data_IF_275528569029
#
_entry.id   IF_275528569029
#
_cell.length_a   1.000
_cell.length_b   1.000
_cell.length_c   1.000
_cell.angle_alpha   90.00
_cell.angle_beta   90.00
_cell.angle_gamma   90.00
#
_symmetry.space_group_name_H-M   'P 1'
#
loop_
_entity.id
_entity.type
_entity.pdbx_description
1 polymer ?
#
# COMPACT_ATOMS: atom_id res chain seq x y z
N UNK A 1 -23.37 67.62 -42.11
CA UNK A 1 -22.06 67.13 -41.76
C UNK A 1 -22.18 66.50 -40.09
N UNK A 2 -21.39 64.66 -40.79
CA UNK A 2 -21.84 63.75 -39.89
C UNK A 2 -20.05 63.98 -38.71
N UNK A 3 -20.48 64.09 -37.68
CA UNK A 3 -19.27 63.68 -37.00
C UNK A 3 -19.06 62.44 -36.29
N UNK A 4 -17.72 61.30 -37.05
CA UNK A 4 -17.92 60.29 -36.99
C UNK A 4 -17.31 60.31 -35.15
N UNK A 5 -17.73 59.88 -34.19
CA UNK A 5 -17.26 59.81 -32.72
C UNK A 5 -16.07 59.03 -33.09
N UNK A 6 -14.61 59.05 -33.13
CA UNK A 6 -13.52 58.16 -32.42
C UNK A 6 -13.75 57.93 -31.30
N UNK A 7 -14.31 56.73 -30.42
CA UNK A 7 -14.08 56.10 -29.39
C UNK A 7 -12.77 55.53 -28.83
N UNK A 8 -12.02 56.02 -28.13
CA UNK A 8 -10.31 55.83 -27.62
C UNK A 8 -10.78 54.99 -26.86
N UNK A 9 -10.87 53.61 -27.27
CA UNK A 9 -10.61 52.17 -26.33
C UNK A 9 -9.28 52.23 -25.48
N UNK A 10 -9.73 52.42 -24.32
CA UNK A 10 -8.71 52.77 -23.23
C UNK A 10 -7.87 50.80 -23.38
N UNK A 11 -6.66 50.69 -24.09
CA UNK A 11 -6.26 49.33 -24.11
C UNK A 11 -5.93 48.71 -22.38
N UNK A 12 -6.68 47.86 -21.98
CA UNK A 12 -6.43 47.11 -20.98
C UNK A 12 -5.61 46.26 -20.81
N UNK A 13 -4.37 46.26 -20.03
CA UNK A 13 -2.82 45.05 -19.89
C UNK A 13 -4.00 43.98 -20.29
N UNK A 14 -3.45 43.56 -21.22
CA UNK A 14 -4.11 42.09 -21.05
C UNK A 14 -2.83 41.11 -21.21
N UNK A 15 -3.01 40.22 -20.38
CA UNK A 15 -1.72 39.31 -20.16
C UNK A 15 -1.07 38.81 -21.13
N UNK A 16 -0.08 38.67 -21.36
CA UNK A 16 0.38 38.04 -23.01
C UNK A 16 0.20 36.79 -23.14
N UNK A 17 0.35 36.56 -24.42
CA UNK A 17 0.00 35.36 -24.75
C UNK A 17 1.02 34.42 -24.39
N UNK A 18 2.56 34.98 -24.41
CA UNK A 18 3.42 34.65 -23.91
C UNK A 18 3.80 34.67 -22.31
N UNK A 19 3.13 34.89 -21.44
CA UNK A 19 3.11 35.06 -19.96
C UNK A 19 2.32 33.63 -19.43
N UNK A 20 1.26 33.21 -20.32
CA UNK A 20 0.42 31.96 -20.29
C UNK A 20 0.68 31.12 -20.79
N UNK A 21 1.50 31.03 -22.00
CA UNK A 21 2.17 29.86 -22.65
C UNK A 21 3.64 29.15 -21.99
N UNK A 22 3.97 30.14 -21.40
CA UNK A 22 5.49 29.95 -20.22
C UNK A 22 5.20 29.42 -19.06
N UNK A 23 3.61 30.00 -17.98
CA UNK A 23 3.06 29.13 -17.56
C UNK A 23 2.48 27.80 -17.63
N UNK A 24 1.88 27.26 -18.78
CA UNK A 24 1.54 25.98 -19.06
C UNK A 24 2.62 24.77 -19.04
N UNK A 25 3.72 25.58 -19.67
CA UNK A 25 4.66 24.75 -20.12
C UNK A 25 5.50 24.15 -18.68
N UNK A 26 5.47 25.19 -17.72
CA UNK A 26 5.92 25.12 -16.78
C UNK A 26 4.58 23.59 -15.58
N UNK A 27 3.73 24.80 -15.61
CA UNK A 27 2.91 23.47 -15.34
C UNK A 27 2.70 22.03 -15.75
N UNK A 28 2.63 21.37 -17.19
CA UNK A 28 3.03 20.46 -17.53
C UNK A 28 4.23 19.45 -17.75
N UNK A 29 5.23 20.47 -17.03
CA UNK A 29 6.71 20.11 -16.52
C UNK A 29 6.33 19.45 -15.66
N UNK A 30 5.96 20.27 -14.84
CA UNK A 30 5.77 19.53 -13.05
C UNK A 30 4.75 18.44 -12.91
N UNK A 31 4.17 18.22 -13.70
CA UNK A 31 2.99 16.92 -13.43
C UNK A 31 3.92 15.99 -14.42
N UNK A 32 4.68 16.18 -15.19
CA UNK A 32 5.21 15.15 -15.76
C UNK A 32 6.24 14.24 -14.90
N UNK A 33 6.58 15.26 -13.94
CA UNK A 33 7.82 14.70 -12.70
C UNK A 33 6.58 13.84 -12.27
N UNK A 34 6.12 14.21 -11.53
CA UNK A 34 4.49 13.62 -10.25
C UNK A 34 4.59 12.59 -11.00
N UNK A 35 3.68 12.44 -12.06
CA UNK A 35 3.51 10.79 -12.54
C UNK A 35 4.38 9.86 -12.51
N UNK A 36 5.42 10.41 -12.82
CA UNK A 36 6.62 9.20 -12.50
C UNK A 36 6.93 8.79 -10.97
N UNK A 37 7.14 9.39 -10.07
CA UNK A 37 7.30 9.63 -8.48
C UNK A 37 6.28 8.95 -8.39
N UNK A 38 4.68 9.49 -8.57
CA UNK A 38 3.43 8.85 -7.77
C UNK A 38 3.45 7.66 -8.58
N UNK A 39 3.84 7.09 -9.77
CA UNK A 39 3.96 5.55 -9.73
C UNK A 39 5.11 4.34 -8.80
N UNK A 40 6.25 4.99 -8.75
CA UNK A 40 6.95 4.74 -8.07
C UNK A 40 6.92 3.99 -6.56
N UNK A 41 6.33 5.63 -5.78
CA UNK A 41 5.38 5.63 -4.51
C UNK A 41 4.51 4.78 -4.57
N UNK A 42 3.86 4.36 -5.65
CA UNK A 42 2.25 3.39 -5.20
C UNK A 42 2.87 1.66 -5.46
N UNK A 43 4.03 1.17 -6.10
CA UNK A 43 4.70 0.34 -5.76
C UNK A 43 5.39 -0.16 -5.05
N UNK A 44 5.70 1.27 -4.48
CA UNK A 44 6.66 0.63 -2.55
C UNK A 44 5.26 0.58 -1.53
N UNK A 45 4.20 1.75 -1.32
CA UNK A 45 3.36 1.69 -0.58
C UNK A 45 2.70 0.05 -0.78
N UNK A 46 2.42 -0.33 -2.26
CA UNK A 46 1.78 -1.74 -2.12
C UNK A 46 2.59 -2.56 -1.78
N UNK A 47 3.97 -2.92 -1.73
CA UNK A 47 4.47 -3.90 -1.08
C UNK A 47 4.59 -3.99 0.23
N UNK A 48 4.42 -2.48 1.18
CA UNK A 48 3.91 -2.08 2.04
C UNK A 48 3.01 -2.74 3.06
N UNK A 49 2.00 -2.29 2.04
CA UNK A 49 0.72 -3.14 2.92
C UNK A 49 0.89 -4.52 2.49
N UNK A 50 1.38 -5.09 1.36
CA UNK A 50 1.73 -6.27 1.36
C UNK A 50 2.19 -7.12 2.75
N UNK A 51 3.09 -6.37 3.32
CA UNK A 51 4.04 -6.77 4.32
C UNK A 51 3.40 -6.33 6.01
N UNK A 52 3.02 -5.25 5.40
CA UNK A 52 2.03 -5.13 6.79
C UNK A 52 1.01 -6.22 6.92
N UNK A 53 0.00 -6.40 6.49
CA UNK A 53 -1.17 -7.93 6.19
C UNK A 53 -0.27 -8.90 6.96
N UNK A 54 1.12 -9.52 6.23
CA UNK A 54 1.53 -10.35 6.69
C UNK A 54 2.03 -10.37 8.30
N UNK A 55 2.74 -9.23 8.51
CA UNK A 55 2.90 -8.88 10.16
C UNK A 55 1.58 -8.81 10.93
N UNK A 56 0.28 -8.45 10.34
CA UNK A 56 -0.67 -8.27 11.40
C UNK A 56 -1.19 -9.85 11.43
N UNK A 57 -1.26 -10.73 10.82
CA UNK A 57 -1.73 -11.55 10.36
C UNK A 57 -0.40 -12.66 11.72
N UNK A 58 0.60 -12.47 11.53
CA UNK A 58 0.99 -13.18 12.70
C UNK A 58 1.12 -12.45 13.83
N UNK A 59 1.06 -10.80 14.41
CA UNK A 59 1.05 -10.70 15.44
C UNK A 59 -0.79 -11.04 16.22
N UNK A 60 -1.90 -11.96 15.66
CA UNK A 60 -2.68 -12.20 15.53
C UNK A 60 -2.44 -13.80 15.99
N UNK A 61 -1.85 -14.33 15.13
CA UNK A 61 -0.89 -16.19 15.52
C UNK A 61 -0.72 -15.90 17.18
N UNK A 62 0.23 -14.91 17.23
CA UNK A 62 0.66 -15.12 18.43
C UNK A 62 -0.36 -14.55 19.68
N UNK A 63 -1.09 -13.53 19.38
CA UNK A 63 -2.21 -13.43 20.53
C UNK A 63 -3.09 -14.49 20.34
N UNK A 64 -3.35 -15.30 19.58
CA UNK A 64 -4.31 -16.38 19.71
C UNK A 64 -3.97 -17.49 20.40
N UNK A 65 -2.20 -17.65 20.34
CA UNK A 65 -1.48 -18.84 20.81
C UNK A 65 -1.57 -18.24 22.42
N UNK A 66 -1.32 -16.89 22.66
CA UNK A 66 -1.09 -16.42 23.93
C UNK A 66 -2.36 -16.99 25.02
N UNK A 67 -3.49 -16.63 24.20
CA UNK A 67 -4.72 -16.66 24.94
C UNK A 67 -5.14 -17.84 25.12
N UNK A 68 -4.54 -18.84 24.33
CA UNK A 68 -5.14 -20.53 24.56
C UNK A 68 -3.50 -21.16 25.27
N UNK A 69 -2.82 -20.55 24.97
CA UNK A 69 -1.70 -21.44 26.49
C UNK A 69 -0.98 -21.72 25.57
N UNK A 70 -0.97 -21.47 24.20
CA UNK A 70 -0.44 -22.79 22.79
C UNK A 70 1.13 -22.09 22.72
N UNK A 71 2.20 -23.47 22.82
CA UNK A 71 3.85 -22.73 22.67
C UNK A 71 3.87 -23.31 21.10
N UNK A 72 4.89 -22.22 20.41
CA UNK A 72 5.64 -22.95 19.03
C UNK A 72 5.24 -24.15 18.68
N UNK A 73 5.06 -24.77 17.19
CA UNK A 73 4.73 -26.64 17.44
C UNK A 73 3.55 -26.66 18.04
N UNK A 74 2.47 -26.09 18.65
CA UNK A 74 1.44 -27.18 19.10
C UNK A 74 0.69 -26.88 18.11
N UNK A 75 -0.37 -28.01 17.91
CA UNK A 75 -0.94 -27.86 16.83
C UNK A 75 -2.68 -27.13 17.30
N UNK A 76 -3.51 -26.34 16.30
CA UNK A 76 -4.58 -25.78 16.60
C UNK A 76 -5.58 -26.18 15.14
N UNK A 77 -6.89 -25.60 15.30
CA UNK A 77 -7.09 -26.15 14.02
C UNK A 77 -6.84 -25.09 13.27
N UNK A 78 -7.27 -25.03 11.96
CA UNK A 78 -6.46 -24.13 10.35
C UNK A 78 -6.62 -22.67 11.37
N UNK A 79 -5.42 -21.99 11.03
CA UNK A 79 -5.31 -20.77 11.33
C UNK A 79 -6.16 -19.61 10.73
N UNK A 80 -6.59 -19.90 9.35
CA UNK A 80 -7.74 -19.45 8.92
C UNK A 80 -9.11 -18.97 9.86
N UNK A 81 -9.08 -20.22 10.48
CA UNK A 81 -10.73 -20.33 11.18
C UNK A 81 -10.35 -19.83 12.45
N UNK A 82 -9.03 -19.86 13.20
CA UNK A 82 -9.08 -19.06 14.45
C UNK A 82 -8.56 -17.75 14.63
N UNK A 83 -8.27 -17.61 13.67
CA UNK A 83 -7.61 -16.12 13.10
C UNK A 83 -8.40 -15.13 12.33
N UNK A 84 -9.22 -15.72 11.38
CA UNK A 84 -9.90 -14.67 10.00
C UNK A 84 -11.41 -15.32 10.53
N UNK A 85 -12.01 -14.17 10.76
CA UNK A 85 -13.82 -14.20 10.58
C UNK A 85 -13.82 -12.81 11.94
N UNK A 86 -15.29 -12.67 11.72
CA UNK A 86 -16.48 -11.60 12.83
C UNK A 86 -16.34 -12.11 14.33
N UNK A 87 -15.65 -11.34 14.93
CA UNK A 87 -15.25 -11.47 16.36
C UNK A 87 -13.64 -12.52 17.06
N UNK A 88 -13.24 -12.62 15.73
CA UNK A 88 -11.97 -13.27 15.75
C UNK A 88 -10.59 -12.39 16.08
N UNK A 89 -9.43 -12.62 15.99
CA UNK A 89 -8.22 -11.53 16.05
C UNK A 89 -8.03 -11.11 14.69
N UNK A 90 -8.68 -10.77 13.57
CA UNK A 90 -9.11 -10.36 12.16
C UNK A 90 -10.32 -10.20 11.77
N UNK A 91 -10.64 -9.28 11.66
CA UNK A 91 -12.40 -9.20 10.96
C UNK A 91 -12.53 -9.90 9.87
N UNK A 92 -11.48 -9.42 8.76
CA UNK A 92 -11.19 -9.65 7.41
C UNK A 92 -10.21 -10.28 7.14
N UNK A 93 -10.11 -11.13 6.10
CA UNK A 93 -9.07 -12.03 5.21
C UNK A 93 -7.85 -11.06 4.40
N UNK A 94 -6.58 -11.36 4.74
CA UNK A 94 -5.86 -9.67 4.26
C UNK A 94 -5.74 -10.08 2.57
N UNK A 95 -5.87 -9.13 2.01
CA UNK A 95 -5.78 -9.14 0.20
C UNK A 95 -4.55 -8.32 -0.15
N UNK A 96 -4.22 -9.30 -0.92
CA UNK A 96 -2.63 -8.19 -0.80
C UNK A 96 -3.13 -7.11 -2.62
N UNK A 97 -2.33 -5.79 -2.23
CA UNK A 97 -3.03 -4.68 -3.21
C UNK A 97 -2.12 -5.10 -4.28
N UNK A 98 -1.33 -5.78 -4.86
CA UNK A 98 -0.92 -6.21 -6.14
C UNK A 98 -1.37 -7.12 -6.52
N UNK A 99 -2.87 -8.08 -5.94
CA UNK A 99 -3.50 -9.02 -6.79
C UNK A 99 -2.52 -10.80 -6.24
N UNK A 100 -1.47 -10.57 -5.70
CA UNK A 100 -1.21 -11.74 -4.60
C UNK A 100 -2.07 -12.50 -3.64
N UNK A 101 -1.57 -13.83 -3.99
CA UNK A 101 -1.92 -14.56 -2.88
C UNK A 101 -1.72 -14.99 -1.76
N UNK A 102 -1.85 -15.34 -0.69
CA UNK A 102 -1.35 -15.70 0.77
C UNK A 102 -1.49 -16.95 0.91
N UNK A 103 -0.46 -17.77 1.60
CA UNK A 103 0.06 -18.84 1.27
C UNK A 103 -0.14 -18.88 3.44
N UNK A 104 -0.81 -20.16 3.66
CA UNK A 104 -0.18 -20.79 5.53
C UNK A 104 -1.24 -20.42 6.03
N UNK A 105 -2.53 -19.89 5.69
CA UNK A 105 -3.29 -19.77 6.54
C UNK A 105 -4.25 -21.13 6.89
N UNK A 106 -4.04 -22.23 5.96
CA UNK A 106 -4.18 -23.17 6.02
C UNK A 106 -3.38 -24.17 7.01
N UNK A 107 -2.65 -23.65 7.55
CA UNK A 107 -1.63 -24.10 8.49
C UNK A 107 -2.18 -24.55 9.94
N UNK A 108 -1.96 -25.98 10.67
CA UNK A 108 -2.50 -25.93 11.67
C UNK A 108 -1.99 -26.61 13.15
N UNK A 109 -0.65 -25.99 12.65
CA UNK A 109 0.46 -25.21 14.03
C UNK A 109 0.82 -24.09 13.97
N UNK A 110 0.88 -23.68 15.32
CA UNK A 110 1.71 -22.31 15.57
C UNK A 110 3.22 -22.22 14.91
N UNK A 111 3.18 -21.18 13.87
CA UNK A 111 4.36 -21.36 13.33
C UNK A 111 6.11 -20.83 14.78
N UNK A 112 6.89 -21.58 14.68
CA UNK A 112 8.07 -21.30 15.26
C UNK A 112 8.28 -19.93 15.36
N UNK A 113 9.11 -19.56 16.20
CA UNK A 113 9.78 -17.85 16.54
C UNK A 113 10.76 -17.93 15.12
N UNK A 114 10.55 -16.53 14.72
CA UNK A 114 11.37 -16.58 13.22
C UNK A 114 11.04 -17.28 11.87
N UNK A 115 9.57 -18.01 11.93
CA UNK A 115 9.11 -18.31 10.83
C UNK A 115 7.97 -17.48 10.38
N UNK A 116 8.09 -16.91 9.38
CA UNK A 116 6.39 -16.12 8.89
C UNK A 116 5.37 -17.19 8.81
N UNK A 117 4.36 -17.02 9.70
CA UNK A 117 2.98 -17.32 9.47
C UNK A 117 2.01 -17.41 8.08
N UNK A 118 2.64 -16.32 7.52
CA UNK A 118 1.96 -16.36 5.51
C UNK A 118 2.91 -15.40 5.14
N UNK A 119 2.85 -16.47 3.69
CA UNK A 119 3.99 -15.67 2.81
C UNK A 119 2.82 -15.19 1.52
N UNK A 120 3.53 -14.11 1.04
CA UNK A 120 2.47 -13.71 -0.47
C UNK A 120 3.19 -14.63 -1.78
N UNK A 121 1.99 -14.99 -2.86
CA UNK A 121 3.14 -15.64 -3.93
C UNK A 121 3.59 -14.35 -4.68
N UNK A 122 3.37 -12.81 -4.55
CA UNK A 122 5.00 -11.83 -5.47
C UNK A 122 5.76 -12.31 -4.47
N UNK A 123 6.17 -12.84 -3.10
CA UNK A 123 7.68 -12.33 -2.24
C UNK A 123 8.96 -12.12 -3.40
N UNK A 124 8.89 -12.75 -4.23
CA UNK A 124 10.43 -12.93 -5.33
C UNK A 124 10.56 -11.57 -6.15
N UNK A 125 11.60 -11.35 -6.50
CA UNK A 125 11.86 -10.37 -7.38
C UNK A 125 10.54 -10.58 -8.54
N UNK A 126 10.27 -8.89 -8.95
CA UNK A 126 10.70 -7.96 -8.36
C UNK A 126 9.87 -7.30 -7.92
N UNK A 127 9.12 -7.41 -7.11
CA UNK A 127 7.81 -7.19 -6.39
C UNK A 127 8.28 -7.42 -5.08
N UNK A 128 8.93 -8.53 -4.31
CA UNK A 128 9.72 -8.15 -3.09
C UNK A 128 8.83 -8.23 -2.18
N UNK A 129 7.67 -8.91 -1.59
CA UNK A 129 6.32 -8.80 -1.32
C UNK A 129 6.80 -9.67 0.08
N UNK A 130 8.22 -10.15 0.42
CA UNK A 130 8.83 -10.50 1.63
C UNK A 130 9.43 -9.70 2.93
N UNK A 131 8.64 -9.97 3.99
CA UNK A 131 9.28 -9.42 5.07
C UNK A 131 10.88 -9.91 5.16
N UNK A 132 11.92 -8.87 5.48
CA UNK A 132 13.36 -8.98 5.88
C UNK A 132 13.31 -9.65 6.68
N UNK A 133 14.55 -10.46 6.82
CA UNK A 133 15.19 -11.14 7.84
C UNK A 133 15.03 -10.54 9.35
N UNK A 134 15.43 -9.68 9.39
CA UNK A 134 15.06 -9.04 10.98
C UNK A 134 13.48 -8.74 11.56
N UNK A 135 12.81 -8.82 10.32
CA UNK A 135 10.92 -8.45 10.37
C UNK A 135 10.73 -10.16 10.52
N UNK A 136 11.37 -11.32 10.54
CA UNK A 136 10.94 -12.23 10.70
C UNK A 136 10.83 -12.68 12.54
N UNK A 137 11.94 -11.90 12.83
CA UNK A 137 12.25 -12.23 14.31
C UNK A 137 12.12 -11.21 15.25
N UNK A 138 11.43 -10.13 14.77
CA UNK A 138 10.76 -8.71 15.32
C UNK A 138 9.66 -9.56 16.23
N UNK A 139 9.36 -9.98 17.41
CA UNK A 139 8.85 -10.55 18.19
C UNK A 139 7.96 -9.16 18.90
N UNK A 140 6.94 -9.26 17.77
CA UNK A 140 5.98 -7.30 18.52
C UNK A 140 4.63 -9.25 18.85
#
# INVERSE_FOLDING_TARGET
>A
MKLTHTRYLKRKSGMTLLELTVVILVLLSLISILFIGARAWKKGADRAGCILNIRNFQQATRSYANFNQLNPGDTCPTLASVIIGTGLFMETAPVCPTAGTYSGTAAVVIPAVGTVALTCSKSAAPDSHAPTAAQHVAEW
#
